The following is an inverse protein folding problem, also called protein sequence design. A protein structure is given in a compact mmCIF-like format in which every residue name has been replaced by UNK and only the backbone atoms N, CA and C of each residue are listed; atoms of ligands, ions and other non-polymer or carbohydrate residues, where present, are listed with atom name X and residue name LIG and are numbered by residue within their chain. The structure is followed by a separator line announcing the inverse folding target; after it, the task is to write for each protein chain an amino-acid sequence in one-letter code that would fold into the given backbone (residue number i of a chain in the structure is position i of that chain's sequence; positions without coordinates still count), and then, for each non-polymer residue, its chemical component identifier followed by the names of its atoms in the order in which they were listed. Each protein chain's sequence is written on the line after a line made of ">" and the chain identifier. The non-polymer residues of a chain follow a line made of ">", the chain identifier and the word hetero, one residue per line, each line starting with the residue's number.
data_IF_976117606108
#
_entry.id   IF_976117606108
#
_cell.length_a   1.000
_cell.length_b   1.000
_cell.length_c   1.000
_cell.angle_alpha   90.00
_cell.angle_beta   90.00
_cell.angle_gamma   90.00
#
_symmetry.space_group_name_H-M   'P 1'
#
loop_
_entity.id
_entity.type
_entity.pdbx_description
1 polymer ?
2 polymer ?
3 water ?
#
loop_
_entity_poly.entity_id
_entity_poly.type
_entity_poly.pdbx_seq_one_letter_code
_entity_poly.pdbx_strand_id
1 'polydeoxyribonucleotide' '(DT)(DC)(DG)(DC)(DG)(DA)(PRN)(DT)(DT)(DC)(DG)(DC)(DG)' ?
#
# COMPACT_ATOMS: atom_id res chain seq x y z
N UNK B 16 1.40 2.46 22.46
CA UNK B 16 0.44 3.30 21.71
C UNK B 16 -0.90 3.39 22.43
N UNK B 17 -1.86 4.08 21.81
CA UNK B 17 -3.19 4.25 22.38
C UNK B 17 -3.91 2.93 22.60
N UNK B 18 -4.19 2.62 23.86
CA UNK B 18 -4.89 1.39 24.21
C UNK B 18 -4.18 0.10 23.85
N UNK B 19 -4.89 -0.76 23.12
CA UNK B 19 -4.38 -2.06 22.70
C UNK B 19 -3.50 -2.03 21.46
N UNK B 20 -3.39 -0.88 20.81
CA UNK B 20 -2.58 -0.74 19.60
C UNK B 20 -1.11 -1.06 19.87
N UNK B 21 -0.67 -0.83 21.10
CA UNK B 21 0.70 -1.12 21.48
C UNK B 21 0.91 -2.61 21.68
N UNK B 22 -0.15 -3.28 22.16
CA UNK B 22 -0.11 -4.72 22.42
C UNK B 22 -0.04 -5.47 21.08
N UNK B 23 -0.96 -5.13 20.17
CA UNK B 23 -1.02 -5.76 18.86
C UNK B 23 0.26 -5.54 18.06
N UNK B 24 0.85 -4.36 18.21
CA UNK B 24 2.07 -4.03 17.50
C UNK B 24 3.24 -4.91 17.89
N UNK B 25 3.34 -5.21 19.20
CA UNK B 25 4.41 -6.05 19.71
C UNK B 25 4.23 -7.50 19.26
N UNK B 26 2.98 -7.91 19.07
CA UNK B 26 2.68 -9.26 18.63
C UNK B 26 3.18 -9.46 17.19
N UNK B 27 2.94 -8.45 16.36
CA UNK B 27 3.37 -8.48 14.97
C UNK B 27 4.90 -8.49 14.89
N UNK B 28 5.52 -7.74 15.80
CA UNK B 28 6.98 -7.66 15.90
C UNK B 28 7.58 -9.01 16.26
N UNK B 29 6.96 -9.68 17.24
CA UNK B 29 7.42 -10.98 17.72
C UNK B 29 7.34 -12.09 16.68
N UNK B 30 6.35 -12.01 15.79
CA UNK B 30 6.17 -13.03 14.76
C UNK B 30 6.62 -12.63 13.36
N UNK B 31 7.08 -11.40 13.22
CA UNK B 31 7.56 -10.89 11.92
C UNK B 31 6.51 -11.19 10.83
N UNK B 32 5.26 -10.82 11.13
CA UNK B 32 4.13 -11.06 10.23
C UNK B 32 4.25 -10.40 8.86
N UNK B 33 3.78 -11.10 7.84
CA UNK B 33 3.80 -10.58 6.47
C UNK B 33 2.70 -9.53 6.34
N UNK B 34 2.77 -8.72 5.28
CA UNK B 34 1.80 -7.66 5.05
C UNK B 34 0.35 -8.16 5.06
N UNK B 35 0.14 -9.38 4.55
CA UNK B 35 -1.19 -9.96 4.51
C UNK B 35 -1.70 -10.30 5.90
N UNK B 36 -0.80 -10.83 6.73
CA UNK B 36 -1.14 -11.21 8.11
C UNK B 36 -1.33 -9.99 9.01
N UNK B 37 -0.69 -8.88 8.64
CA UNK B 37 -0.80 -7.65 9.41
C UNK B 37 -2.17 -7.03 9.14
N UNK B 38 -2.68 -7.21 7.92
CA UNK B 38 -3.99 -6.68 7.55
C UNK B 38 -5.07 -7.39 8.35
N UNK B 39 -4.83 -8.67 8.62
CA UNK B 39 -5.77 -9.48 9.41
C UNK B 39 -5.72 -9.02 10.86
N UNK B 40 -4.52 -8.65 11.30
CA UNK B 40 -4.30 -8.17 12.67
C UNK B 40 -4.96 -6.81 12.84
N UNK B 41 -4.96 -6.01 11.78
CA UNK B 41 -5.56 -4.68 11.79
C UNK B 41 -7.08 -4.76 11.94
N UNK B 42 -7.71 -5.67 11.19
CA UNK B 42 -9.16 -5.84 11.27
C UNK B 42 -9.56 -6.40 12.63
N UNK B 43 -8.64 -7.13 13.26
CA UNK B 43 -8.87 -7.72 14.58
C UNK B 43 -8.83 -6.59 15.61
N UNK B 44 -7.94 -5.63 15.39
CA UNK B 44 -7.81 -4.47 16.27
C UNK B 44 -8.97 -3.52 16.08
N UNK B 45 -9.49 -3.44 14.85
CA UNK B 45 -10.61 -2.56 14.53
C UNK B 45 -11.90 -3.07 15.16
N UNK B 46 -12.08 -4.39 15.17
CA UNK B 46 -13.28 -4.99 15.75
C UNK B 46 -13.24 -4.89 17.27
N UNK B 47 -12.04 -4.69 17.81
CA UNK B 47 -11.82 -4.56 19.25
C UNK B 47 -12.13 -3.12 19.69
N UNK B 48 -11.70 -2.15 18.88
CA UNK B 48 -11.93 -0.73 19.17
C UNK B 48 -13.37 -0.32 18.86
N UNK B 49 -13.98 -1.00 17.90
CA UNK B 49 -15.37 -0.72 17.50
C UNK B 49 -16.18 -2.01 17.50
N UNK B 50 -16.62 -2.45 18.69
CA UNK B 50 -17.41 -3.68 18.87
C UNK B 50 -18.78 -3.63 18.19
N UNK B 51 -19.31 -2.41 18.03
CA UNK B 51 -20.62 -2.20 17.41
C UNK B 51 -20.59 -2.41 15.89
N UNK B 52 -19.42 -2.26 15.29
CA UNK B 52 -19.26 -2.41 13.85
C UNK B 52 -18.78 -3.80 13.44
N UNK B 53 -19.07 -4.17 12.19
CA UNK B 53 -18.69 -5.46 11.62
C UNK B 53 -17.60 -5.29 10.56
N UNK B 54 -16.49 -6.01 10.73
CA UNK B 54 -15.37 -5.94 9.79
C UNK B 54 -15.09 -7.30 9.16
N UNK B 55 -14.53 -7.29 7.96
CA UNK B 55 -14.18 -8.53 7.25
C UNK B 55 -12.89 -8.39 6.45
N UNK B 56 -12.27 -9.51 6.15
CA UNK B 56 -11.03 -9.53 5.38
C UNK B 56 -11.16 -10.39 4.13
N UNK B 57 -10.71 -9.87 3.00
CA UNK B 57 -10.75 -10.58 1.73
C UNK B 57 -9.36 -10.60 1.14
N UNK B 58 -9.07 -11.60 0.32
CA UNK B 58 -7.76 -11.72 -0.31
C UNK B 58 -7.76 -11.30 -1.78
N UNK B 59 -8.95 -11.06 -2.33
CA UNK B 59 -9.08 -10.67 -3.73
C UNK B 59 -10.44 -10.06 -4.05
N UNK B 60 -10.53 -9.48 -5.25
CA UNK B 60 -11.76 -8.86 -5.73
C UNK B 60 -11.88 -9.19 -7.21
N UNK B 61 -13.06 -9.68 -7.62
CA UNK B 61 -13.29 -10.03 -9.02
C UNK B 61 -13.51 -8.79 -9.88
N UNK B 62 -13.16 -8.90 -11.16
CA UNK B 62 -13.32 -7.79 -12.09
C UNK B 62 -14.81 -7.49 -12.29
N UNK B 63 -15.65 -8.49 -12.00
CA UNK B 63 -17.10 -8.33 -12.14
C UNK B 63 -17.60 -7.30 -11.12
N UNK B 64 -17.04 -7.37 -9.90
CA UNK B 64 -17.42 -6.45 -8.82
C UNK B 64 -17.02 -5.02 -9.16
N UNK B 65 -15.82 -4.85 -9.70
CA UNK B 65 -15.31 -3.54 -10.08
C UNK B 65 -16.15 -2.97 -11.22
N UNK B 66 -16.50 -3.83 -12.17
CA UNK B 66 -17.32 -3.41 -13.32
C UNK B 66 -18.71 -2.97 -12.85
N UNK B 67 -19.23 -3.65 -11.83
CA UNK B 67 -20.54 -3.33 -11.30
C UNK B 67 -20.51 -1.99 -10.59
N UNK B 68 -19.41 -1.72 -9.88
CA UNK B 68 -19.24 -0.46 -9.16
C UNK B 68 -19.13 0.70 -10.16
N UNK B 69 -18.54 0.42 -11.32
CA UNK B 69 -18.37 1.40 -12.38
C UNK B 69 -19.68 1.76 -13.08
N UNK B 70 -20.54 0.76 -13.25
CA UNK B 70 -21.84 0.95 -13.91
C UNK B 70 -22.77 1.82 -13.07
N UNK B 71 -22.60 1.76 -11.75
CA UNK B 71 -23.42 2.54 -10.81
C UNK B 71 -23.09 4.03 -10.90
N UNK B 72 -21.89 4.34 -11.36
CA UNK B 72 -21.43 5.71 -11.52
C UNK B 72 -21.84 6.26 -12.89
N UNK B 73 -21.66 5.43 -13.92
CA UNK B 73 -22.02 5.80 -15.28
C UNK B 73 -22.26 4.51 -16.06
N UNK B 74 -23.39 4.41 -16.77
CA UNK B 74 -23.78 3.24 -17.58
C UNK B 74 -22.77 2.80 -18.65
N UNK B 75 -21.96 3.73 -19.13
CA UNK B 75 -20.97 3.43 -20.16
C UNK B 75 -19.69 2.83 -19.60
N UNK B 76 -19.52 2.90 -18.28
CA UNK B 76 -18.34 2.38 -17.61
C UNK B 76 -18.48 0.91 -17.21
N UNK B 77 -17.33 0.23 -17.08
CA UNK B 77 -17.31 -1.17 -16.69
C UNK B 77 -18.01 -2.11 -17.67
N UNK B 78 -17.87 -1.82 -18.96
CA UNK B 78 -18.51 -2.65 -19.98
C UNK B 78 -17.67 -3.74 -20.61
N UNK B 79 -16.39 -3.81 -20.26
CA UNK B 79 -15.50 -4.84 -20.83
C UNK B 79 -15.11 -5.93 -19.84
N UNK B 80 -15.01 -7.15 -20.36
CA UNK B 80 -14.63 -8.33 -19.57
C UNK B 80 -14.37 -9.45 -20.55
N UNK B 81 -13.09 -9.68 -20.86
CA UNK B 81 -12.69 -10.72 -21.80
C UNK B 81 -12.56 -12.09 -21.16
N UNK B 82 -12.08 -12.12 -19.92
CA UNK B 82 -11.93 -13.35 -19.16
C UNK B 82 -12.89 -13.22 -17.98
N UNK B 83 -13.98 -13.99 -18.02
CA UNK B 83 -15.02 -13.95 -16.99
C UNK B 83 -14.57 -14.08 -15.54
N UNK B 84 -13.54 -14.89 -15.30
CA UNK B 84 -13.03 -15.11 -13.95
C UNK B 84 -11.84 -14.23 -13.59
N UNK B 85 -11.73 -13.07 -14.24
CA UNK B 85 -10.63 -12.13 -13.98
C UNK B 85 -10.71 -11.53 -12.58
N UNK B 86 -9.56 -11.26 -11.99
CA UNK B 86 -9.50 -10.68 -10.65
C UNK B 86 -8.13 -10.12 -10.28
N UNK B 87 -8.10 -9.37 -9.18
CA UNK B 87 -6.86 -8.80 -8.66
C UNK B 87 -6.67 -9.37 -7.26
N UNK B 88 -5.43 -9.65 -6.90
CA UNK B 88 -5.13 -10.21 -5.60
C UNK B 88 -3.97 -9.51 -4.90
N UNK B 89 -4.26 -8.43 -4.16
CA UNK B 89 -3.23 -7.67 -3.43
C UNK B 89 -2.65 -8.59 -2.37
N UNK B 90 -1.32 -8.69 -2.32
CA UNK B 90 -0.67 -9.56 -1.33
C UNK B 90 -0.98 -9.19 0.12
N UNK B 91 -1.53 -7.99 0.31
CA UNK B 91 -1.88 -7.53 1.64
C UNK B 91 -3.35 -7.74 1.94
N UNK B 92 -4.15 -7.95 0.89
CA UNK B 92 -5.58 -8.16 1.08
C UNK B 92 -6.39 -6.88 1.16
N UNK B 93 -7.65 -7.03 1.55
CA UNK B 93 -8.58 -5.90 1.68
C UNK B 93 -9.38 -6.04 2.97
N UNK B 94 -9.58 -4.92 3.67
CA UNK B 94 -10.37 -4.90 4.90
C UNK B 94 -11.59 -4.02 4.62
N UNK B 95 -12.76 -4.43 5.10
CA UNK B 95 -13.99 -3.67 4.87
C UNK B 95 -14.87 -3.59 6.11
N UNK B 96 -15.78 -2.62 6.10
CA UNK B 96 -16.72 -2.42 7.20
C UNK B 96 -18.12 -2.24 6.62
N UNK B 97 -19.12 -2.82 7.28
CA UNK B 97 -20.50 -2.73 6.81
C UNK B 97 -21.11 -1.41 7.29
N UNK B 98 -21.71 -0.67 6.37
CA UNK B 98 -22.34 0.60 6.72
C UNK B 98 -23.78 0.42 7.21
N UNK B 99 -24.47 1.53 7.45
CA UNK B 99 -25.86 1.50 7.93
C UNK B 99 -26.84 0.98 6.87
N UNK B 100 -26.41 0.97 5.62
CA UNK B 100 -27.26 0.52 4.52
C UNK B 100 -27.03 -0.96 4.18
N UNK B 101 -26.13 -1.61 4.92
CA UNK B 101 -25.84 -3.02 4.67
C UNK B 101 -24.74 -3.28 3.66
N UNK B 102 -24.22 -2.22 3.05
CA UNK B 102 -23.15 -2.34 2.05
C UNK B 102 -21.76 -2.33 2.67
N UNK B 103 -20.85 -3.13 2.12
CA UNK B 103 -19.49 -3.20 2.61
C UNK B 103 -18.63 -2.13 1.95
N UNK B 104 -18.00 -1.29 2.80
CA UNK B 104 -17.16 -0.20 2.35
C UNK B 104 -15.70 -0.53 2.68
N UNK B 105 -14.82 -0.43 1.69
CA UNK B 105 -13.41 -0.73 1.90
C UNK B 105 -12.70 0.27 2.81
N UNK B 106 -12.04 -0.27 3.83
CA UNK B 106 -11.31 0.50 4.82
C UNK B 106 -9.79 0.45 4.61
N UNK B 107 -9.31 -0.63 4.00
CA UNK B 107 -7.86 -0.79 3.76
C UNK B 107 -7.50 -1.76 2.64
N UNK B 108 -6.43 -1.42 1.93
CA UNK B 108 -5.89 -2.25 0.85
C UNK B 108 -4.37 -2.12 0.93
N UNK B 109 -3.70 -3.19 1.35
CA UNK B 109 -2.25 -3.18 1.49
C UNK B 109 -1.51 -3.94 0.40
N UNK B 110 -0.27 -3.55 0.16
CA UNK B 110 0.58 -4.17 -0.85
C UNK B 110 2.04 -3.94 -0.47
N UNK B 111 2.89 -4.93 -0.71
CA UNK B 111 4.31 -4.83 -0.39
C UNK B 111 5.14 -5.37 -1.55
N UNK B 112 6.03 -4.53 -2.08
CA UNK B 112 6.88 -4.91 -3.21
C UNK B 112 8.37 -4.88 -2.86
N UNK B 113 9.15 -5.61 -3.64
CA UNK B 113 10.60 -5.69 -3.45
C UNK B 113 11.31 -5.56 -4.79
N UNK B 114 12.50 -4.94 -4.77
CA UNK B 114 13.30 -4.77 -5.97
C UNK B 114 14.69 -4.24 -5.62
N UNK B 115 15.72 -4.87 -6.19
CA UNK B 115 17.08 -4.46 -5.93
C UNK B 115 17.75 -5.30 -4.85
N UNK B 116 18.59 -6.24 -5.27
CA UNK B 116 19.29 -7.11 -4.33
C UNK B 116 20.78 -6.82 -4.27
N UNK B 117 21.14 -5.55 -4.45
CA UNK B 117 22.53 -5.12 -4.42
C UNK B 117 23.15 -5.21 -3.04
N UNK B 118 22.35 -4.91 -2.01
CA UNK B 118 22.84 -4.98 -0.62
C UNK B 118 23.31 -6.39 -0.31
N UNK B 119 22.51 -7.37 -0.73
CA UNK B 119 22.82 -8.78 -0.50
C UNK B 119 24.05 -9.22 -1.28
N UNK B 120 24.14 -8.80 -2.55
CA UNK B 120 25.26 -9.16 -3.40
C UNK B 120 26.57 -8.60 -2.87
N UNK B 121 26.52 -7.41 -2.28
CA UNK B 121 27.71 -6.76 -1.74
C UNK B 121 28.11 -7.36 -0.39
N UNK B 122 27.12 -7.82 0.39
CA UNK B 122 27.40 -8.45 1.68
C UNK B 122 28.24 -9.68 1.40
N UNK B 123 28.02 -10.27 0.24
CA UNK B 123 28.76 -11.44 -0.22
C UNK B 123 29.76 -10.94 -1.26
N UNK B 124 30.59 -11.84 -1.78
CA UNK B 124 31.56 -11.42 -2.77
C UNK B 124 31.06 -11.61 -4.19
N UNK B 125 29.74 -11.48 -4.37
CA UNK B 125 29.12 -11.66 -5.68
C UNK B 125 29.19 -10.47 -6.63
N UNK B 126 29.86 -10.68 -7.76
CA UNK B 126 29.98 -9.65 -8.79
C UNK B 126 28.96 -10.01 -9.87
N UNK B 127 28.04 -9.08 -10.13
CA UNK B 127 27.00 -9.31 -11.13
C UNK B 127 27.38 -8.77 -12.51
N UNK B 128 26.46 -8.88 -13.46
CA UNK B 128 26.73 -8.40 -14.81
C UNK B 128 26.98 -9.51 -15.80
N UNK B 129 26.91 -9.16 -17.09
CA UNK B 129 27.13 -10.12 -18.17
C UNK B 129 28.57 -10.65 -18.20
N UNK B 130 29.47 -9.95 -17.53
CA UNK B 130 30.87 -10.34 -17.47
C UNK B 130 31.27 -10.78 -16.06
N UNK B 131 30.38 -10.54 -15.09
CA UNK B 131 30.66 -10.92 -13.72
C UNK B 131 31.77 -10.06 -13.13
N UNK B 132 31.59 -8.74 -13.20
CA UNK B 132 32.57 -7.80 -12.71
C UNK B 132 31.96 -6.55 -12.08
N UNK B 133 30.65 -6.38 -12.28
CA UNK B 133 29.94 -5.23 -11.74
C UNK B 133 29.59 -5.40 -10.27
N UNK B 134 29.65 -4.31 -9.51
CA UNK B 134 29.30 -4.34 -8.09
C UNK B 134 27.80 -4.16 -7.96
N UNK B 135 27.23 -3.39 -8.88
CA UNK B 135 25.81 -3.11 -8.89
C UNK B 135 25.13 -3.63 -10.16
N UNK B 136 23.82 -3.83 -10.06
CA UNK B 136 23.01 -4.31 -11.17
C UNK B 136 22.13 -3.15 -11.62
N UNK B 137 22.06 -2.91 -12.92
CA UNK B 137 21.22 -1.84 -13.45
C UNK B 137 19.78 -2.13 -13.03
N UNK B 138 19.19 -1.21 -12.28
CA UNK B 138 17.82 -1.38 -11.79
C UNK B 138 16.78 -1.55 -12.89
N UNK B 139 15.91 -2.53 -12.72
CA UNK B 139 14.86 -2.82 -13.68
C UNK B 139 13.64 -1.93 -13.53
N UNK B 140 12.52 -2.36 -14.12
CA UNK B 140 11.29 -1.58 -14.09
C UNK B 140 10.02 -2.37 -13.73
N UNK B 141 10.19 -3.59 -13.23
CA UNK B 141 9.06 -4.44 -12.86
C UNK B 141 8.13 -3.85 -11.81
N UNK B 142 8.63 -2.88 -11.06
CA UNK B 142 7.84 -2.23 -10.02
C UNK B 142 6.70 -1.37 -10.57
N UNK B 143 6.82 -0.98 -11.84
CA UNK B 143 5.81 -0.16 -12.50
C UNK B 143 4.45 -0.85 -12.60
N UNK B 144 4.43 -2.16 -12.40
CA UNK B 144 3.19 -2.94 -12.43
C UNK B 144 2.25 -2.52 -11.29
N UNK B 145 2.82 -1.95 -10.24
CA UNK B 145 2.07 -1.50 -9.07
C UNK B 145 0.92 -0.55 -9.42
N UNK B 146 1.10 0.19 -10.51
CA UNK B 146 0.09 1.14 -10.96
C UNK B 146 -1.22 0.50 -11.41
N UNK B 147 -1.18 -0.77 -11.79
CA UNK B 147 -2.39 -1.46 -12.24
C UNK B 147 -3.41 -1.66 -11.13
N UNK B 148 -2.99 -2.30 -10.03
CA UNK B 148 -3.89 -2.54 -8.90
C UNK B 148 -4.37 -1.24 -8.27
N UNK B 149 -3.54 -0.20 -8.35
CA UNK B 149 -3.91 1.10 -7.81
C UNK B 149 -5.04 1.70 -8.64
N UNK B 150 -5.01 1.47 -9.95
CA UNK B 150 -6.04 1.95 -10.85
C UNK B 150 -7.36 1.20 -10.64
N UNK B 151 -7.24 -0.11 -10.44
CA UNK B 151 -8.40 -0.98 -10.21
C UNK B 151 -9.14 -0.57 -8.95
N UNK B 152 -8.41 -0.40 -7.85
CA UNK B 152 -9.01 0.00 -6.58
C UNK B 152 -9.59 1.40 -6.68
N UNK B 153 -8.94 2.27 -7.45
CA UNK B 153 -9.41 3.64 -7.64
C UNK B 153 -10.76 3.64 -8.34
N UNK B 154 -10.90 2.78 -9.35
CA UNK B 154 -12.15 2.67 -10.09
C UNK B 154 -13.23 2.04 -9.22
N UNK B 155 -12.81 1.09 -8.39
CA UNK B 155 -13.71 0.39 -7.48
C UNK B 155 -14.23 1.34 -6.39
N UNK B 156 -13.42 2.35 -6.08
CA UNK B 156 -13.77 3.33 -5.05
C UNK B 156 -13.96 4.74 -5.62
N UNK B 157 -14.37 4.82 -6.88
CA UNK B 157 -14.59 6.10 -7.56
C UNK B 157 -15.71 6.92 -6.93
N UNK B 158 -16.64 6.26 -6.24
CA UNK B 158 -17.76 6.93 -5.59
C UNK B 158 -17.42 7.35 -4.16
N UNK B 159 -16.28 6.91 -3.67
CA UNK B 159 -15.83 7.21 -2.31
C UNK B 159 -15.07 8.53 -2.22
N UNK B 160 -14.92 9.03 -0.99
CA UNK B 160 -14.21 10.27 -0.72
C UNK B 160 -12.86 9.97 -0.06
N UNK B 161 -12.51 8.69 0.01
CA UNK B 161 -11.24 8.26 0.60
C UNK B 161 -10.64 7.15 -0.25
N UNK B 162 -9.31 7.02 -0.21
CA UNK B 162 -8.59 6.02 -0.97
C UNK B 162 -7.48 5.45 -0.07
N UNK B 163 -7.82 4.45 0.74
CA UNK B 163 -6.91 3.79 1.68
C UNK B 163 -5.94 2.75 1.11
N UNK B 164 -5.26 3.11 0.03
CA UNK B 164 -4.30 2.20 -0.60
C UNK B 164 -2.90 2.46 -0.06
N UNK B 165 -2.28 1.43 0.52
CA UNK B 165 -0.94 1.54 1.09
C UNK B 165 0.05 0.65 0.33
N UNK B 166 1.20 1.21 -0.02
CA UNK B 166 2.24 0.48 -0.74
C UNK B 166 3.57 0.55 0.00
N UNK B 167 4.06 -0.60 0.45
CA UNK B 167 5.33 -0.68 1.17
C UNK B 167 6.45 -1.10 0.22
N UNK B 168 7.55 -0.36 0.22
CA UNK B 168 8.69 -0.65 -0.64
C UNK B 168 9.95 -0.92 0.15
N UNK B 169 10.78 -1.81 -0.37
CA UNK B 169 12.06 -2.15 0.25
C UNK B 169 13.01 -2.79 -0.75
N UNK B 170 14.29 -2.50 -0.58
CA UNK B 170 15.30 -3.03 -1.48
C UNK B 170 16.32 -1.96 -1.85
N UNK B 171 17.31 -2.35 -2.65
CA UNK B 171 18.36 -1.43 -3.08
C UNK B 171 17.85 -0.36 -4.04
N UNK B 172 16.68 -0.59 -4.63
CA UNK B 172 16.11 0.36 -5.58
C UNK B 172 15.17 1.39 -4.98
N UNK B 173 15.04 1.42 -3.65
CA UNK B 173 14.16 2.38 -2.99
C UNK B 173 14.81 3.11 -1.81
N UNK B 174 16.02 3.62 -2.05
CA UNK B 174 16.77 4.35 -1.03
C UNK B 174 16.40 5.83 -0.95
N UNK B 175 16.40 6.36 0.27
CA UNK B 175 16.10 7.77 0.51
C UNK B 175 17.26 8.42 1.28
N UNK B 176 18.30 7.64 1.53
CA UNK B 176 19.50 8.09 2.24
C UNK B 176 20.69 7.26 1.78
N UNK B 177 21.88 7.85 1.84
CA UNK B 177 23.11 7.16 1.44
C UNK B 177 23.51 6.08 2.44
N UNK B 178 24.04 4.97 1.92
CA UNK B 178 24.47 3.85 2.75
C UNK B 178 25.78 3.26 2.27
N UNK B 179 26.47 2.55 3.16
CA UNK B 179 27.74 1.92 2.83
C UNK B 179 27.69 0.43 3.16
N UNK B 180 28.02 -0.40 2.19
CA UNK B 180 28.00 -1.85 2.37
C UNK B 180 29.40 -2.43 2.25
N UNK B 181 29.82 -3.18 3.27
CA UNK B 181 31.15 -3.79 3.27
C UNK B 181 31.12 -5.25 2.83
N UNK B 182 31.97 -5.58 1.87
CA UNK B 182 32.06 -6.94 1.33
C UNK B 182 33.06 -7.78 2.14
N UNK B 183 33.08 -9.10 1.93
CA UNK B 183 34.00 -10.01 2.64
C UNK B 183 35.47 -9.62 2.47
N UNK B 184 35.76 -8.88 1.42
CA UNK B 184 37.11 -8.42 1.12
C UNK B 184 37.51 -7.29 2.07
N UNK B 185 36.57 -6.40 2.35
CA UNK B 185 36.82 -5.28 3.24
C UNK B 185 36.51 -3.95 2.58
N UNK B 186 36.45 -3.95 1.26
CA UNK B 186 36.15 -2.74 0.48
C UNK B 186 34.70 -2.29 0.69
N UNK B 187 34.53 -1.01 0.98
CA UNK B 187 33.20 -0.45 1.20
C UNK B 187 32.61 0.19 -0.06
N UNK B 188 31.47 -0.35 -0.50
CA UNK B 188 30.78 0.15 -1.69
C UNK B 188 29.73 1.17 -1.26
N UNK B 189 30.04 2.45 -1.50
CA UNK B 189 29.14 3.55 -1.13
C UNK B 189 28.03 3.74 -2.17
N UNK B 190 26.79 3.62 -1.72
CA UNK B 190 25.63 3.76 -2.59
C UNK B 190 24.92 5.10 -2.37
N UNK B 191 24.75 5.86 -3.45
CA UNK B 191 24.05 7.14 -3.38
C UNK B 191 22.61 6.95 -3.81
N UNK B 192 21.68 7.30 -2.92
CA UNK B 192 20.26 7.14 -3.18
C UNK B 192 19.74 7.92 -4.38
N UNK B 193 20.33 9.08 -4.65
CA UNK B 193 19.91 9.92 -5.76
C UNK B 193 20.43 9.49 -7.13
N UNK B 194 21.06 8.31 -7.20
CA UNK B 194 21.59 7.79 -8.45
C UNK B 194 20.51 7.06 -9.26
N UNK B 195 20.32 7.49 -10.50
CA UNK B 195 19.34 6.88 -11.37
C UNK B 195 19.67 5.47 -11.84
N UNK B 196 20.80 4.94 -11.40
CA UNK B 196 21.20 3.58 -11.76
C UNK B 196 20.48 2.57 -10.87
N UNK B 197 20.09 3.00 -9.67
CA UNK B 197 19.40 2.14 -8.72
C UNK B 197 18.01 2.63 -8.31
N UNK B 198 17.92 3.90 -7.94
CA UNK B 198 16.66 4.49 -7.49
C UNK B 198 15.51 4.42 -8.50
N UNK B 199 14.42 3.81 -8.07
CA UNK B 199 13.23 3.64 -8.90
C UNK B 199 11.99 4.22 -8.22
N UNK B 200 12.22 5.05 -7.20
CA UNK B 200 11.16 5.69 -6.44
C UNK B 200 10.32 6.63 -7.30
N UNK B 201 10.94 7.21 -8.33
CA UNK B 201 10.26 8.12 -9.23
C UNK B 201 9.29 7.40 -10.16
N UNK B 202 9.40 6.06 -10.22
CA UNK B 202 8.52 5.25 -11.06
C UNK B 202 7.19 5.01 -10.34
N UNK B 203 7.00 5.63 -9.17
CA UNK B 203 5.79 5.46 -8.37
C UNK B 203 5.13 6.77 -7.96
N UNK B 204 5.89 7.86 -8.02
CA UNK B 204 5.38 9.18 -7.60
C UNK B 204 4.13 9.67 -8.32
N UNK B 205 3.81 9.08 -9.47
CA UNK B 205 2.61 9.46 -10.21
C UNK B 205 1.37 8.97 -9.47
N UNK B 206 1.52 7.89 -8.72
CA UNK B 206 0.43 7.28 -7.95
C UNK B 206 -0.14 8.20 -6.87
N UNK B 207 0.65 9.15 -6.39
CA UNK B 207 0.18 10.08 -5.37
C UNK B 207 0.32 11.55 -5.76
N UNK B 208 0.42 11.80 -7.06
CA UNK B 208 0.52 13.15 -7.62
C UNK B 208 1.69 13.98 -7.09
N UNK B 209 2.78 13.31 -6.73
CA UNK B 209 3.94 14.02 -6.21
C UNK B 209 3.84 14.47 -4.77
N UNK B 210 2.76 14.08 -4.09
CA UNK B 210 2.59 14.46 -2.69
C UNK B 210 3.64 13.69 -1.88
N UNK B 211 3.99 14.18 -0.68
CA UNK B 211 4.99 13.53 0.16
C UNK B 211 4.79 12.04 0.45
N UNK B 212 5.88 11.28 0.35
CA UNK B 212 5.86 9.85 0.61
C UNK B 212 5.88 9.62 2.12
N UNK B 213 5.71 8.37 2.53
CA UNK B 213 5.71 7.99 3.95
C UNK B 213 4.66 8.78 4.74
N UNK B 214 3.56 9.12 4.06
CA UNK B 214 2.48 9.89 4.68
C UNK B 214 1.11 9.26 4.40
N UNK B 215 0.15 9.58 5.28
CA UNK B 215 -1.22 9.09 5.16
C UNK B 215 -1.97 10.04 4.22
N UNK B 216 -2.19 9.58 2.98
CA UNK B 216 -2.88 10.38 1.97
C UNK B 216 -4.28 9.80 1.68
N UNK B 217 -4.89 9.22 2.70
CA UNK B 217 -6.22 8.60 2.57
C UNK B 217 -7.35 9.52 2.14
N UNK B 218 -7.48 10.69 2.78
CA UNK B 218 -8.54 11.63 2.44
C UNK B 218 -8.29 12.24 1.05
N UNK B 219 -9.24 12.04 0.15
CA UNK B 219 -9.13 12.56 -1.22
C UNK B 219 -9.14 14.09 -1.28
N UNK B 220 -8.27 14.63 -2.12
CA UNK B 220 -8.16 16.07 -2.30
C UNK B 220 -8.99 16.48 -3.52
N UNK B 221 -9.52 17.70 -3.49
CA UNK B 221 -10.32 18.21 -4.59
C UNK B 221 -9.66 19.45 -5.17
N UNK B 222 -9.27 19.37 -6.44
CA UNK B 222 -8.62 20.47 -7.12
C UNK B 222 -9.46 20.95 -8.29
N UNK B 223 -8.91 21.87 -9.08
CA UNK B 223 -9.56 22.42 -10.25
C UNK B 223 -8.68 23.49 -10.87
N UNK B 224 -8.67 23.57 -12.20
CA UNK B 224 -7.88 24.58 -12.89
C UNK B 224 -8.84 25.69 -13.25
N UNK B 225 -9.96 25.31 -13.87
CA UNK B 225 -11.02 26.23 -14.25
C UNK B 225 -12.23 25.77 -13.44
N UNK B 226 -13.41 26.36 -13.68
CA UNK B 226 -14.60 25.94 -12.95
C UNK B 226 -14.93 24.55 -13.48
N UNK B 227 -14.31 23.54 -12.85
CA UNK B 227 -14.45 22.15 -13.26
C UNK B 227 -14.68 21.18 -12.10
N UNK B 228 -13.73 21.14 -11.16
CA UNK B 228 -13.76 20.26 -9.99
C UNK B 228 -13.37 18.82 -10.33
N UNK B 229 -12.27 18.36 -9.72
CA UNK B 229 -11.76 17.00 -9.93
C UNK B 229 -11.40 16.38 -8.58
N UNK B 230 -11.56 15.07 -8.47
CA UNK B 230 -11.21 14.36 -7.25
C UNK B 230 -9.96 13.53 -7.47
N UNK B 231 -8.94 13.76 -6.63
CA UNK B 231 -7.69 13.04 -6.72
C UNK B 231 -7.66 11.85 -5.78
N UNK B 232 -7.15 10.73 -6.27
CA UNK B 232 -7.05 9.51 -5.48
C UNK B 232 -5.56 9.17 -5.34
N UNK B 233 -4.96 9.70 -4.28
CA UNK B 233 -3.54 9.50 -4.00
C UNK B 233 -3.27 8.32 -3.09
N UNK B 234 -2.34 7.47 -3.51
CA UNK B 234 -1.96 6.29 -2.73
C UNK B 234 -0.85 6.63 -1.75
N UNK B 235 -0.86 6.01 -0.59
CA UNK B 235 0.18 6.23 0.41
C UNK B 235 1.36 5.34 0.05
N UNK B 236 2.50 5.97 -0.24
CA UNK B 236 3.69 5.22 -0.64
C UNK B 236 4.79 5.26 0.42
N UNK B 237 4.92 4.16 1.15
CA UNK B 237 5.93 4.04 2.20
C UNK B 237 7.14 3.23 1.74
N UNK B 238 8.33 3.67 2.14
CA UNK B 238 9.56 3.00 1.77
C UNK B 238 10.55 2.90 2.90
N UNK B 239 11.39 1.87 2.84
CA UNK B 239 12.43 1.66 3.84
C UNK B 239 13.71 2.11 3.14
N UNK B 240 14.00 3.41 3.24
CA UNK B 240 15.17 3.98 2.60
C UNK B 240 16.52 3.53 3.11
N UNK B 241 16.53 2.74 4.18
CA UNK B 241 17.77 2.23 4.77
C UNK B 241 18.32 1.06 3.96
N UNK B 242 17.42 0.29 3.36
CA UNK B 242 17.81 -0.88 2.59
C UNK B 242 17.52 -2.11 3.43
N UNK B 243 17.04 -1.87 4.65
CA UNK B 243 16.70 -2.93 5.60
C UNK B 243 15.28 -3.45 5.38
N UNK B 244 14.94 -4.53 6.08
CA UNK B 244 13.62 -5.13 5.99
C UNK B 244 12.62 -4.29 6.77
N UNK B 245 11.35 -4.39 6.41
CA UNK B 245 10.30 -3.64 7.10
C UNK B 245 9.99 -4.23 8.47
N UNK B 246 9.71 -3.34 9.43
CA UNK B 246 9.38 -3.74 10.79
C UNK B 246 7.87 -3.95 10.83
N UNK B 247 7.44 -5.15 11.19
CA UNK B 247 6.02 -5.47 11.26
C UNK B 247 5.22 -4.58 12.22
N UNK B 248 5.87 -4.15 13.30
CA UNK B 248 5.22 -3.29 14.29
C UNK B 248 4.83 -1.95 13.68
N UNK B 249 5.74 -1.34 12.92
CA UNK B 249 5.46 -0.06 12.30
C UNK B 249 4.52 -0.19 11.09
N UNK B 250 4.55 -1.34 10.43
CA UNK B 250 3.66 -1.57 9.30
C UNK B 250 2.23 -1.59 9.82
N UNK B 251 2.05 -2.22 10.98
CA UNK B 251 0.75 -2.31 11.65
C UNK B 251 0.23 -0.94 12.03
N UNK B 252 1.09 -0.11 12.62
CA UNK B 252 0.71 1.23 13.05
C UNK B 252 0.29 2.11 11.88
N UNK B 253 1.01 1.96 10.76
CA UNK B 253 0.73 2.73 9.55
C UNK B 253 -0.60 2.30 8.93
N UNK B 254 -0.83 1.00 8.86
CA UNK B 254 -2.06 0.48 8.28
C UNK B 254 -3.28 0.76 9.14
N UNK B 255 -3.10 0.69 10.46
CA UNK B 255 -4.18 0.96 11.40
C UNK B 255 -4.58 2.43 11.32
N UNK B 256 -3.58 3.30 11.18
CA UNK B 256 -3.80 4.73 11.07
C UNK B 256 -4.64 5.07 9.85
N UNK B 257 -4.30 4.46 8.72
CA UNK B 257 -5.03 4.69 7.47
C UNK B 257 -6.45 4.14 7.56
N UNK B 258 -6.60 3.01 8.27
CA UNK B 258 -7.90 2.38 8.45
C UNK B 258 -8.85 3.27 9.27
N UNK B 259 -8.33 3.89 10.32
CA UNK B 259 -9.13 4.76 11.18
C UNK B 259 -9.53 6.03 10.44
N UNK B 260 -8.67 6.47 9.52
CA UNK B 260 -8.95 7.67 8.73
C UNK B 260 -10.11 7.36 7.79
N UNK B 261 -10.14 6.14 7.27
CA UNK B 261 -11.21 5.69 6.38
C UNK B 261 -12.54 5.71 7.12
N UNK B 262 -12.50 5.37 8.41
CA UNK B 262 -13.69 5.35 9.24
C UNK B 262 -14.22 6.77 9.48
N UNK B 263 -13.31 7.73 9.60
CA UNK B 263 -13.69 9.12 9.81
C UNK B 263 -14.46 9.65 8.61
N UNK B 264 -13.99 9.30 7.41
CA UNK B 264 -14.61 9.73 6.17
C UNK B 264 -15.97 9.05 6.00
N UNK B 265 -16.04 7.79 6.46
CA UNK B 265 -17.25 6.98 6.39
C UNK B 265 -18.19 7.23 7.57
N UNK B 266 -17.74 8.09 8.49
CA UNK B 266 -18.51 8.41 9.69
C UNK B 266 -20.02 8.57 9.58
N UNK B 267 -20.47 9.32 8.57
CA UNK B 267 -21.89 9.57 8.37
C UNK B 267 -22.73 8.31 8.12
N UNK B 268 -22.12 7.30 7.51
CA UNK B 268 -22.81 6.05 7.21
C UNK B 268 -22.53 4.94 8.22
N UNK B 269 -22.05 5.31 9.40
CA UNK B 269 -21.75 4.35 10.46
C UNK B 269 -22.42 4.72 11.77
N UNK B 270 -22.99 5.93 11.82
CA UNK B 270 -23.65 6.45 13.01
C UNK B 270 -24.74 5.58 13.62
N UNK B 271 -25.65 5.09 12.79
CA UNK B 271 -26.76 4.26 13.27
C UNK B 271 -26.32 2.99 14.00
N UNK B 272 -25.15 2.48 13.65
CA UNK B 272 -24.63 1.27 14.31
C UNK B 272 -23.91 1.57 15.61
N UNK B 273 -23.17 2.67 15.66
CA UNK B 273 -22.45 3.05 16.87
C UNK B 273 -23.41 3.59 17.93
N UNK B 274 -24.60 3.98 17.48
CA UNK B 274 -25.63 4.53 18.36
C UNK B 274 -26.68 3.47 18.71
N UNK B 275 -27.47 3.09 17.71
CA UNK B 275 -28.53 2.09 17.91
C UNK B 275 -27.98 0.67 17.96
N UNK B 276 -27.34 0.33 19.07
CA UNK B 276 -26.74 -0.99 19.28
C UNK B 276 -26.49 -1.26 20.76
#
# INVERSE_FOLDING_TARGET
>B
SNKKQSNRLTEQHKLSQGVIGIFGDYAKAHDLAVGEVSKLVKKALSNEYPQLSFRYRDSIKKTEINEALKKIDPDLGGTLFVSNSSIKPDGGIVEVKDDYGEWRVVLVAEAKHQGKDIINIRNGLLVGKRGDQDLMAAGNAIERSHKNISEIANFMLSESHFPYVLFLEGSNFLTENISITRPDGRVVNLEYNSGILNRLDRLTAANYGMPINSNLCINKFVNHKDKSIMLQAASIYTQGDGREWDSKIMFEIMFDISTTSLRVLGRDLFEQLTSK
#
